data_IF_977881719458
#
_entry.id   IF_977881719458
#
_cell.length_a   1.000
_cell.length_b   1.000
_cell.length_c   1.000
_cell.angle_alpha   90.00
_cell.angle_beta   90.00
_cell.angle_gamma   90.00
#
_symmetry.space_group_name_H-M   'P 1'
#
loop_
_entity.id
_entity.type
_entity.pdbx_description
1 polymer ?
#
# COMPACT_ATOMS: atom_id res chain seq x y z
N UNK A 1 -32.73 10.61 -8.84
CA UNK A 1 -31.33 11.41 -8.85
C UNK A 1 -30.58 10.58 -8.45
N UNK A 2 -29.70 9.97 -8.58
CA UNK A 2 -28.97 9.54 -7.55
C UNK A 2 -27.88 10.66 -7.13
N UNK A 3 -27.42 10.45 -5.49
CA UNK A 3 -26.48 11.13 -4.84
C UNK A 3 -25.41 10.23 -4.10
N UNK A 4 -24.36 10.53 -3.88
CA UNK A 4 -23.63 9.74 -3.25
C UNK A 4 -24.22 10.53 -1.26
N UNK A 5 -24.21 8.50 -0.60
CA UNK A 5 -24.64 9.45 0.92
C UNK A 5 -23.79 8.91 2.27
N UNK A 6 -22.58 8.18 1.93
CA UNK A 6 -21.72 8.22 2.56
C UNK A 6 -20.27 7.81 1.83
N UNK A 7 -18.86 8.07 2.62
CA UNK A 7 -17.43 7.37 1.90
C UNK A 7 -17.31 6.39 2.86
N UNK A 8 -16.47 5.76 2.87
CA UNK A 8 -15.84 4.84 3.42
C UNK A 8 -14.13 4.72 2.97
N UNK A 9 -13.28 4.50 3.81
CA UNK A 9 -11.78 4.11 2.89
C UNK A 9 -11.26 3.57 3.99
N UNK A 10 -10.44 2.34 3.70
CA UNK A 10 -8.85 1.85 4.34
C UNK A 10 -8.15 1.66 3.57
N UNK A 11 -7.04 1.49 4.75
CA UNK A 11 -5.56 1.32 3.96
C UNK A 11 -5.03 0.03 4.61
N UNK A 12 -3.78 -0.83 3.69
CA UNK A 12 -3.38 -1.69 3.93
C UNK A 12 -2.49 -1.63 5.56
N UNK A 13 -2.11 -2.47 6.76
CA UNK A 13 -1.97 -2.26 7.91
C UNK A 13 -0.08 -1.79 7.78
N UNK A 14 0.29 -2.06 6.75
CA UNK A 14 1.87 -1.76 6.79
C UNK A 14 2.54 -0.41 6.25
N UNK A 15 2.58 0.40 7.05
CA UNK A 15 2.23 2.17 7.05
C UNK A 15 4.13 2.40 6.91
N UNK A 16 4.63 2.99 6.13
CA UNK A 16 6.18 2.69 6.00
C UNK A 16 6.60 4.45 5.72
N UNK A 17 7.07 4.93 6.28
CA UNK A 17 7.60 6.05 6.05
C UNK A 17 8.26 6.37 4.57
N UNK A 18 8.52 7.79 3.98
CA UNK A 18 9.21 7.68 2.74
C UNK A 18 11.05 7.21 3.25
N UNK A 19 11.86 7.58 4.06
CA UNK A 19 13.08 7.10 4.49
C UNK A 19 13.01 5.34 4.84
N UNK A 20 12.07 4.91 5.32
CA UNK A 20 12.03 3.47 5.74
C UNK A 20 11.92 3.11 4.33
N UNK A 21 11.27 3.72 3.29
CA UNK A 21 10.70 3.30 1.97
C UNK A 21 12.11 3.18 0.70
N UNK A 22 12.59 3.97 0.88
CA UNK A 22 13.88 4.30 0.54
C UNK A 22 14.70 3.81 0.85
N UNK A 23 14.99 3.17 1.81
CA UNK A 23 16.02 2.39 2.45
C UNK A 23 15.97 1.01 1.94
N UNK A 24 14.91 0.34 2.08
CA UNK A 24 14.43 -1.02 1.67
C UNK A 24 14.41 -0.72 0.41
N UNK A 25 14.06 0.10 -0.35
CA UNK A 25 14.30 0.14 -2.34
C UNK A 25 15.64 0.36 -2.51
N UNK A 26 16.51 0.82 -1.78
CA UNK A 26 17.98 0.99 -2.04
C UNK A 26 18.96 -0.35 -1.95
N UNK A 27 18.65 -0.82 -0.81
CA UNK A 27 18.68 -2.71 -0.81
C UNK A 27 18.68 -3.30 -0.94
N UNK A 28 17.18 -3.52 -1.68
CA UNK A 28 16.27 -4.81 -2.45
C UNK A 28 17.07 -4.53 -4.12
N UNK A 29 17.34 -3.54 -4.50
CA UNK A 29 17.75 -3.10 -5.92
C UNK A 29 18.80 -2.72 -6.23
N UNK A 30 19.82 -3.00 -5.16
CA UNK A 30 21.24 -2.69 -5.05
C UNK A 30 21.87 -3.50 -6.55
N UNK A 31 21.42 -4.79 -6.67
CA UNK A 31 22.16 -5.83 -7.45
C UNK A 31 21.47 -5.95 -8.83
N UNK A 32 20.22 -4.93 -8.68
CA UNK A 32 19.77 -5.16 -10.68
C UNK A 32 19.82 -3.98 -11.33
N UNK A 33 20.07 -2.94 -10.55
CA UNK A 33 20.19 -1.69 -10.94
C UNK A 33 21.99 -0.93 -10.44
N UNK A 34 22.40 -0.72 -11.61
CA UNK A 34 23.92 -0.36 -11.15
C UNK A 34 23.71 1.49 -10.71
N UNK A 35 22.82 1.90 -11.13
CA UNK A 35 22.67 3.31 -10.52
C UNK A 35 21.25 3.73 -9.95
N UNK A 36 20.90 2.78 -8.93
CA UNK A 36 20.01 3.08 -7.79
C UNK A 36 19.73 4.39 -7.25
N UNK A 37 20.70 4.78 -7.18
CA UNK A 37 20.81 6.19 -6.36
C UNK A 37 20.16 7.00 -7.46
N UNK A 38 20.23 7.20 -8.37
CA UNK A 38 19.44 8.03 -9.56
C UNK A 38 17.71 7.90 -9.60
N UNK A 39 17.45 6.30 -9.39
CA UNK A 39 16.05 5.89 -9.26
C UNK A 39 15.70 6.36 -7.94
N UNK A 40 16.17 6.66 -6.63
CA UNK A 40 16.12 6.76 -5.32
C UNK A 40 15.37 8.07 -5.27
N UNK A 41 15.86 9.48 -6.36
CA UNK A 41 15.23 10.82 -6.34
C UNK A 41 14.28 11.14 -6.96
N UNK A 42 13.54 9.96 -7.26
CA UNK A 42 12.24 9.75 -8.00
C UNK A 42 11.44 9.58 -6.66
N UNK A 43 11.46 9.03 -5.26
CA UNK A 43 10.91 9.60 -3.79
C UNK A 43 11.25 10.77 -3.39
N UNK A 44 12.32 11.13 -3.50
CA UNK A 44 12.04 12.72 -2.85
C UNK A 44 11.55 13.58 -3.56
N UNK A 45 11.69 13.44 -4.60
CA UNK A 45 10.58 14.35 -5.29
C UNK A 45 9.04 13.92 -5.36
N UNK A 46 8.87 12.91 -4.70
CA UNK A 46 7.45 12.40 -4.82
C UNK A 46 6.37 12.96 -4.10
N UNK A 47 6.70 13.59 -3.33
CA UNK A 47 5.58 14.54 -2.05
C UNK A 47 5.00 13.57 -1.24
N UNK A 48 5.60 12.19 -1.37
CA UNK A 48 4.90 11.36 -0.78
C UNK A 48 5.66 10.64 0.89
N UNK A 49 4.51 10.97 2.10
CA UNK A 49 5.39 11.19 3.06
C UNK A 49 5.12 9.94 3.78
N UNK A 50 4.25 9.02 2.98
CA UNK A 50 4.00 7.82 3.60
C UNK A 50 3.21 6.72 2.93
N UNK A 51 3.39 5.78 2.87
CA UNK A 51 2.80 4.71 2.34
C UNK A 51 2.35 3.21 2.80
N UNK A 52 1.54 2.60 2.37
CA UNK A 52 0.87 1.74 3.00
C UNK A 52 1.18 -0.15 2.15
N UNK A 53 1.73 -1.20 2.34
CA UNK A 53 1.89 -2.07 1.75
C UNK A 53 0.95 -3.23 2.49
N UNK A 54 0.71 -4.33 1.86
CA UNK A 54 -0.26 -5.29 1.27
C UNK A 54 0.51 -6.78 1.96
N UNK A 55 1.64 -6.22 2.66
CA UNK A 55 2.69 -7.08 3.74
C UNK A 55 3.62 -6.39 4.53
N UNK A 56 4.52 -6.88 5.18
CA UNK A 56 5.44 -6.46 5.66
C UNK A 56 6.88 -6.71 4.31
N UNK A 57 7.59 -5.70 4.73
CA UNK A 57 8.97 -5.38 4.00
C UNK A 57 10.06 -6.83 3.53
N UNK A 58 10.05 -7.22 4.60
CA UNK A 58 10.12 -8.60 5.07
C UNK A 58 9.83 -9.95 4.03
N UNK A 59 8.88 -10.06 3.59
CA UNK A 59 7.89 -10.58 2.71
C UNK A 59 8.47 -10.31 1.41
N UNK A 60 8.39 -9.23 1.00
CA UNK A 60 9.17 -8.58 -0.85
C UNK A 60 10.47 -8.83 -1.02
N UNK A 61 11.48 -9.17 0.17
CA UNK A 61 12.85 -9.96 -0.01
C UNK A 61 13.08 -11.61 -0.17
N UNK A 62 12.20 -11.93 -0.10
CA UNK A 62 11.83 -13.43 -0.57
C UNK A 62 11.13 -13.29 -2.29
N UNK A 63 11.67 -14.54 -2.51
CA UNK A 63 11.10 -14.92 -4.08
C UNK A 63 10.02 -15.39 -3.55
N UNK A 64 8.22 -15.10 -3.84
CA UNK A 64 7.10 -15.92 -4.15
C UNK A 64 6.85 -15.76 -5.53
N UNK A 65 6.07 -17.08 -5.51
CA UNK A 65 5.26 -18.25 -6.96
C UNK A 65 4.64 -16.89 -7.06
N UNK A 66 4.10 -16.75 -8.40
CA UNK A 66 2.60 -15.95 -8.42
C UNK A 66 1.65 -16.44 -8.43
N UNK A 67 1.07 -17.67 -7.68
CA UNK A 67 0.31 -18.20 -6.69
C UNK A 67 -0.21 -17.37 -5.37
N UNK A 68 1.17 -17.15 -4.62
CA UNK A 68 1.47 -16.65 -3.35
C UNK A 68 1.30 -15.42 -3.34
N UNK A 69 1.67 -14.63 -4.54
CA UNK A 69 1.44 -13.36 -4.71
C UNK A 69 0.12 -12.98 -4.87
N UNK A 70 -1.11 -13.92 -5.52
CA UNK A 70 -2.14 -13.44 -5.93
C UNK A 70 -3.33 -14.03 -4.84
N UNK A 71 -2.47 -14.97 -3.97
CA UNK A 71 -3.27 -15.21 -2.65
C UNK A 71 -3.08 -14.05 -1.79
N UNK A 72 -2.18 -13.70 -1.43
CA UNK A 72 -1.98 -12.50 -0.93
C UNK A 72 -2.78 -11.27 -1.23
N UNK A 73 -2.97 -10.93 -2.44
CA UNK A 73 -3.71 -9.95 -3.59
C UNK A 73 -5.04 -9.84 -3.11
N UNK A 74 -5.59 -11.73 -3.09
CA UNK A 74 -7.20 -12.08 -2.60
C UNK A 74 -7.30 -11.51 -0.76
N UNK A 75 -6.41 -12.10 -0.49
CA UNK A 75 -6.57 -12.18 1.37
C UNK A 75 -6.16 -10.33 1.58
N UNK A 76 -5.68 -9.74 1.12
CA UNK A 76 -5.51 -8.36 1.39
C UNK A 76 -6.49 -7.49 0.75
N UNK A 77 -7.04 -7.79 -0.22
CA UNK A 77 -7.84 -7.15 -1.07
C UNK A 77 -9.30 -6.85 -0.72
N UNK A 78 -9.73 -8.08 -0.04
CA UNK A 78 -10.95 -9.05 0.31
C UNK A 78 -11.33 -7.66 1.98
N UNK A 79 -10.19 -8.17 2.74
CA UNK A 79 -9.77 -7.84 4.15
C UNK A 79 -10.12 -5.94 3.78
N UNK A 80 -9.28 -4.89 3.09
CA UNK A 80 -10.11 -3.73 2.85
C UNK A 80 -10.71 -3.27 2.43
N UNK A 81 -11.36 -4.21 1.83
CA UNK A 81 -12.87 -3.69 1.14
C UNK A 81 -13.88 -3.50 2.36
N UNK A 82 -13.94 -4.80 3.19
CA UNK A 82 -14.63 -5.32 3.71
C UNK A 82 -14.93 -4.24 4.72
N UNK A 83 -13.59 -3.53 5.32
CA UNK A 83 -12.96 -2.50 6.21
C UNK A 83 -13.76 -0.84 5.79
N UNK A 84 -13.25 -1.09 4.73
CA UNK A 84 -13.76 0.62 3.69
C UNK A 84 -15.79 0.49 3.83
N UNK A 85 -15.89 -0.86 3.32
CA UNK A 85 -18.02 -0.75 3.12
C UNK A 85 -17.96 -0.31 4.96
N UNK A 86 -17.82 -1.36 5.60
CA UNK A 86 -17.84 -0.84 7.32
C UNK A 86 -17.47 0.18 7.89
N UNK A 87 -16.90 0.85 7.46
CA UNK A 87 -16.97 2.36 7.21
C UNK A 87 -17.35 3.36 6.86
N UNK A 88 -17.67 2.85 5.91
CA UNK A 88 -19.04 3.68 5.06
C UNK A 88 -19.99 3.69 5.69
N UNK A 89 -20.73 2.12 6.06
CA UNK A 89 -21.90 1.74 6.82
C UNK A 89 -22.12 2.78 7.90
N UNK A 90 -21.11 2.70 9.00
CA UNK A 90 -20.87 3.23 9.83
C UNK A 90 -20.80 4.43 10.26
N UNK A 91 -20.48 5.28 8.90
CA UNK A 91 -20.59 7.12 9.39
C UNK A 91 -21.35 7.58 9.62
N UNK A 92 -21.44 8.31 10.70
CA UNK A 92 -22.52 8.76 11.39
C UNK A 92 -23.48 10.07 9.96
N UNK A 93 -22.34 10.42 8.99
CA UNK A 93 -22.61 11.64 8.43
C UNK A 93 -23.46 10.87 7.39
N UNK A 94 -23.86 10.16 7.41
CA UNK A 94 -24.96 9.67 5.87
C UNK A 94 -25.99 10.46 5.90
N UNK A 95 -25.91 11.47 4.96
CA UNK A 95 -26.74 12.55 4.71
C UNK A 95 -28.47 11.38 4.39
N UNK A 96 -29.33 11.36 5.37
CA UNK A 96 -31.08 11.28 4.81
C UNK A 96 -31.56 12.19 4.49
#
# INVERSE_FOLDING_TARGET
>A
MSCILSVGTATPPHRLDQNETMAFAGNFFKRDFADIKRLLKVFENGQIETRYFAAPLEWFTEEHSLQEKNDRYIDMGLSISVQAIKDCLNNRNIRS
#
